data_IF_380237599966
#
_entry.id   IF_380237599966
#
_cell.length_a   1.000
_cell.length_b   1.000
_cell.length_c   1.000
_cell.angle_alpha   90.00
_cell.angle_beta   90.00
_cell.angle_gamma   90.00
#
_symmetry.space_group_name_H-M   'P 1'
#
loop_
_entity.id
_entity.type
_entity.pdbx_description
1 polymer ?
#
# COMPACT_ATOMS: atom_id res chain seq x y z
N UNK A 1 8.88 13.89 6.19
CA UNK A 1 7.37 13.00 5.91
C UNK A 1 7.34 12.04 4.64
N UNK A 2 7.86 12.54 3.71
CA UNK A 2 7.74 11.70 2.40
C UNK A 2 8.46 10.69 2.12
N UNK A 3 9.68 10.68 2.95
CA UNK A 3 10.29 9.77 2.57
C UNK A 3 9.96 8.44 3.03
N UNK A 4 9.32 8.75 4.39
CA UNK A 4 8.74 7.59 5.38
C UNK A 4 7.74 6.85 4.58
N UNK A 5 6.65 8.11 4.41
CA UNK A 5 5.63 7.71 3.16
C UNK A 5 5.71 6.97 1.90
N UNK A 6 6.88 7.43 1.23
CA UNK A 6 7.32 6.56 -0.01
C UNK A 6 7.74 4.78 0.41
N UNK A 7 8.57 4.36 1.53
CA UNK A 7 8.46 3.53 1.89
C UNK A 7 7.24 2.28 2.77
N UNK A 8 6.17 3.11 3.61
CA UNK A 8 5.30 3.13 3.76
C UNK A 8 4.42 2.52 2.73
N UNK A 9 4.08 3.12 1.60
CA UNK A 9 3.78 2.58 0.12
C UNK A 9 4.02 1.79 -0.72
N UNK A 10 5.49 1.85 -0.27
CA UNK A 10 6.03 0.57 -1.59
C UNK A 10 5.96 -0.93 -0.23
N UNK A 11 6.13 -0.74 0.93
CA UNK A 11 5.70 -2.02 1.51
C UNK A 11 4.17 -2.06 1.50
N UNK A 12 3.28 -1.46 1.92
CA UNK A 12 1.96 -1.49 1.46
C UNK A 12 1.54 -2.51 0.01
N UNK A 13 1.89 -2.02 -0.81
CA UNK A 13 1.72 -2.62 -2.20
C UNK A 13 2.32 -3.78 -2.52
N UNK A 14 3.69 -4.18 -2.13
CA UNK A 14 4.38 -5.46 -2.11
C UNK A 14 3.43 -6.24 -1.00
N UNK A 15 3.08 -6.24 0.14
CA UNK A 15 2.03 -6.59 1.03
C UNK A 15 1.11 -6.97 0.47
N UNK A 16 0.25 -6.29 -0.60
CA UNK A 16 -0.68 -6.79 -1.11
C UNK A 16 -0.71 -7.89 -2.20
N UNK A 17 0.48 -7.42 -2.97
CA UNK A 17 0.55 -8.65 -4.29
C UNK A 17 0.71 -10.19 -3.58
N UNK A 18 1.73 -9.80 -2.31
CA UNK A 18 1.90 -11.12 -1.42
C UNK A 18 0.91 -12.09 -0.67
N UNK A 19 -0.52 -10.95 -0.24
CA UNK A 19 -1.24 -11.23 -0.30
C UNK A 19 -2.55 -12.26 -1.49
N UNK A 20 -2.26 -11.13 -2.65
CA UNK A 20 -2.98 -12.04 -3.69
C UNK A 20 -2.25 -13.27 -4.14
N UNK A 21 -1.06 -13.08 -4.18
CA UNK A 21 0.01 -14.52 -4.55
C UNK A 21 -0.33 -15.47 -3.46
N UNK A 22 -0.64 -15.38 -2.06
CA UNK A 22 -0.62 -16.45 -1.49
C UNK A 22 -2.18 -17.04 -1.74
N UNK A 23 -3.34 -16.34 -2.17
CA UNK A 23 -4.62 -16.87 -2.04
C UNK A 23 -4.59 -16.95 -4.26
N UNK A 24 -3.66 -16.87 -4.65
CA UNK A 24 -3.72 -17.56 -6.36
C UNK A 24 -3.18 -18.61 -6.32
N UNK A 25 -2.08 -18.87 -5.71
CA UNK A 25 -0.98 -19.90 -6.23
C UNK A 25 -1.51 -20.84 -5.11
N UNK A 26 -1.18 -20.71 -4.01
CA UNK A 26 -1.02 -21.43 -2.89
C UNK A 26 -2.28 -22.48 -2.10
N UNK A 27 -3.29 -21.15 -2.23
CA UNK A 27 -4.49 -21.47 -2.11
C UNK A 27 -4.77 -22.80 -2.51
N UNK A 28 -4.67 -23.54 -3.79
CA UNK A 28 -5.39 -24.57 -4.55
C UNK A 28 -4.05 -25.42 -4.42
N UNK A 29 -2.73 -25.18 -4.11
CA UNK A 29 -1.48 -26.44 -4.44
C UNK A 29 -1.40 -26.51 -3.02
N UNK A 30 -1.33 -25.47 -1.63
CA UNK A 30 -1.32 -26.04 -0.34
C UNK A 30 -1.72 -25.12 0.62
N UNK A 31 -2.97 -25.96 0.82
CA UNK A 31 -3.98 -25.56 1.81
C UNK A 31 -3.29 -25.41 3.20
N UNK A 32 -2.69 -26.13 3.76
CA UNK A 32 -2.21 -25.84 4.98
C UNK A 32 -1.30 -24.78 4.89
N UNK A 33 -0.37 -24.57 4.50
CA UNK A 33 0.77 -23.51 3.89
C UNK A 33 0.35 -21.64 3.58
N UNK A 34 -0.60 -21.50 3.13
CA UNK A 34 -1.86 -20.67 2.32
C UNK A 34 -2.54 -20.36 4.07
N UNK A 35 -2.90 -21.14 4.91
CA UNK A 35 -3.06 -21.03 6.43
C UNK A 35 -2.04 -20.27 6.82
N UNK A 36 -1.16 -20.56 6.87
CA UNK A 36 0.56 -20.34 7.61
C UNK A 36 0.49 -18.93 7.42
N UNK A 37 0.31 -18.49 6.28
CA UNK A 37 0.69 -16.93 6.02
C UNK A 37 -0.19 -16.19 5.66
N UNK A 38 -1.44 -16.54 5.56
CA UNK A 38 -2.44 -15.60 5.08
C UNK A 38 -2.74 -14.66 6.95
N UNK A 39 -2.51 -15.40 7.57
CA UNK A 39 -2.63 -14.40 8.90
C UNK A 39 -1.69 -13.42 9.13
N UNK A 40 -0.38 -13.45 9.08
CA UNK A 40 0.77 -13.00 9.48
C UNK A 40 1.18 -11.63 8.05
N UNK A 41 0.66 -12.26 6.90
CA UNK A 41 0.88 -11.38 5.68
C UNK A 41 -0.41 -10.48 5.54
N UNK A 42 -1.50 -10.76 6.61
CA UNK A 42 -2.53 -10.59 6.35
C UNK A 42 -2.25 -9.03 7.11
N UNK A 43 -2.04 -9.66 8.76
CA UNK A 43 -2.07 -8.08 9.46
C UNK A 43 -1.17 -7.70 9.04
N UNK A 44 0.13 -7.77 8.76
CA UNK A 44 1.15 -6.90 7.91
C UNK A 44 0.49 -5.80 7.19
N UNK A 45 -0.03 -6.81 6.27
CA UNK A 45 -0.88 -5.51 5.22
C UNK A 45 -1.90 -4.37 5.72
N UNK A 46 -2.28 -5.07 6.67
CA UNK A 46 -3.67 -4.28 7.26
C UNK A 46 -2.87 -3.00 7.93
N UNK A 47 -1.92 -3.15 8.53
CA UNK A 47 -0.94 -2.53 9.67
C UNK A 47 -0.33 -1.32 8.87
N UNK A 48 0.14 -1.86 7.46
CA UNK A 48 1.33 -0.73 6.80
C UNK A 48 -0.13 0.07 6.15
N UNK A 49 -1.65 -0.54 5.47
CA UNK A 49 -2.55 0.24 5.32
C UNK A 49 -2.96 1.43 6.11
N UNK A 50 -3.31 0.83 7.35
CA UNK A 50 -3.87 2.12 8.58
C UNK A 50 -2.54 3.22 8.30
N UNK A 51 -0.97 2.90 8.48
CA UNK A 51 -0.15 3.93 8.50
C UNK A 51 -0.06 4.32 7.07
N UNK A 52 -0.18 3.72 5.94
CA UNK A 52 -0.41 4.77 4.78
C UNK A 52 -1.50 5.81 5.07
N UNK A 53 -2.51 5.45 5.24
CA UNK A 53 -3.32 6.38 5.37
C UNK A 53 -3.14 7.96 6.44
N UNK A 54 -2.78 7.52 7.86
CA UNK A 54 -2.56 8.11 8.50
C UNK A 54 -0.98 9.10 7.65
N UNK A 55 -0.24 8.53 7.44
CA UNK A 55 0.71 9.30 6.96
C UNK A 55 0.40 10.46 5.67
N UNK A 56 -0.85 9.90 4.84
CA UNK A 56 -1.42 10.71 3.39
C UNK A 56 -2.40 11.63 4.01
N UNK A 57 -2.84 11.51 5.07
CA UNK A 57 -3.47 12.51 5.65
C UNK A 57 -2.44 13.59 5.99
N UNK A 58 -1.45 13.61 6.90
CA UNK A 58 -0.62 14.29 7.23
C UNK A 58 0.14 15.34 6.32
N UNK A 59 0.39 14.22 5.13
CA UNK A 59 1.23 14.88 3.97
C UNK A 59 0.11 15.64 3.31
N UNK A 60 -1.29 15.50 3.06
CA UNK A 60 -2.16 16.06 2.18
C UNK A 60 -2.02 17.60 3.03
N UNK A 61 -2.22 17.82 4.59
CA UNK A 61 -1.88 19.45 5.07
C UNK A 61 -0.39 19.35 4.63
N UNK A 62 0.51 18.82 4.76
CA UNK A 62 2.12 19.43 4.89
C UNK A 62 2.06 19.89 3.48
N UNK A 63 1.77 19.17 2.65
CA UNK A 63 2.51 19.44 0.85
C UNK A 63 1.19 20.01 0.04
N UNK A 64 -0.01 20.60 1.23
CA UNK A 64 -1.36 21.31 0.47
C UNK A 64 -1.98 20.43 -0.55
N UNK A 65 -1.89 19.03 -0.60
CA UNK A 65 -2.37 18.64 -1.54
C UNK A 65 -4.04 18.92 -2.20
N UNK A 66 -4.31 19.18 -3.49
CA UNK A 66 -5.95 19.43 -3.80
C UNK A 66 -6.35 17.68 -3.01
N UNK A 67 -8.04 17.68 -2.80
CA UNK A 67 -8.58 16.65 -2.93
C UNK A 67 -8.95 15.78 -3.69
N UNK A 68 -8.83 16.11 -4.96
CA UNK A 68 -8.39 14.85 -5.93
C UNK A 68 -7.34 14.61 -6.31
N UNK A 69 -6.44 14.92 -5.31
CA UNK A 69 -4.71 14.15 -5.99
C UNK A 69 -4.56 13.23 -4.58
N UNK A 70 -5.32 13.86 -2.92
CA UNK A 70 -5.43 12.87 -2.28
C UNK A 70 -6.50 11.71 -2.25
N UNK A 71 -7.61 12.22 -3.24
CA UNK A 71 -8.34 10.56 -3.41
C UNK A 71 -7.76 9.97 -4.29
N UNK A 72 -6.99 10.38 -5.28
CA UNK A 72 -5.97 9.56 -6.31
C UNK A 72 -5.36 8.17 -5.31
N UNK A 73 -4.61 9.65 -4.26
CA UNK A 73 -3.18 8.47 -3.68
C UNK A 73 -3.88 7.25 -2.17
N UNK A 74 -5.10 8.19 -2.09
CA UNK A 74 -6.12 6.78 -1.46
C UNK A 74 -6.09 5.76 -2.03
N UNK A 75 -6.94 5.96 -3.10
CA UNK A 75 -7.61 4.83 -4.07
C UNK A 75 -6.37 4.21 -4.59
N UNK A 76 -5.16 4.42 -4.62
CA UNK A 76 -4.22 3.81 -5.27
C UNK A 76 -3.70 2.36 -3.84
N UNK A 77 -3.97 2.87 -2.93
CA UNK A 77 -4.14 1.76 -1.96
C UNK A 77 -5.02 0.46 -1.90
N UNK A 78 -6.41 0.75 -2.57
CA UNK A 78 -6.79 -0.31 -2.66
C UNK A 78 -7.02 -0.81 -3.70
N UNK A 79 -6.34 -0.53 -5.10
CA UNK A 79 -6.48 -0.75 -5.86
C UNK A 79 -4.92 -1.44 -6.43
N UNK A 80 -5.22 -2.95 -6.54
CA UNK A 80 -3.85 -4.08 -6.92
C UNK A 80 -2.65 -3.32 -7.61
N UNK A 81 -1.60 -2.86 -7.43
CA UNK A 81 -0.46 -1.95 -7.83
C UNK A 81 -1.07 -0.82 -7.69
N UNK A 82 -2.04 -0.26 -7.53
CA UNK A 82 -2.26 0.82 -7.52
C UNK A 82 -1.27 1.67 -6.60
N UNK A 83 -0.54 1.33 -5.35
CA UNK A 83 0.44 1.69 -4.78
C UNK A 83 2.06 2.35 -5.90
N UNK A 84 2.33 0.75 -6.44
CA UNK A 84 3.34 1.79 -7.24
C UNK A 84 2.93 2.62 -8.17
N UNK A 85 1.96 2.79 -8.75
CA UNK A 85 1.23 4.43 -9.74
C UNK A 85 1.47 5.20 -8.95
N UNK A 86 0.88 5.28 -7.78
CA UNK A 86 0.89 6.60 -7.06
C UNK A 86 2.16 6.98 -6.62
N UNK A 87 3.42 6.32 -6.63
CA UNK A 87 4.88 6.22 -5.58
C UNK A 87 5.14 7.16 -7.09
N UNK A 88 5.29 6.62 -8.00
CA UNK A 88 5.89 7.23 -9.61
C UNK A 88 5.31 8.20 -9.99
N UNK A 89 4.07 8.64 -9.84
CA UNK A 89 3.54 9.47 -10.90
C UNK A 89 3.33 11.07 -9.68
N UNK A 90 2.94 10.33 -8.14
CA UNK A 90 2.42 11.26 -7.54
C UNK A 90 3.90 11.85 -6.56
N UNK A 91 4.08 10.60 -6.09
CA UNK A 91 5.48 10.83 -4.99
C UNK A 91 7.05 11.49 -4.64
N UNK A 92 7.35 10.66 -6.58
CA UNK A 92 8.69 11.38 -7.11
C UNK A 92 8.64 12.53 -7.50
N UNK A 93 7.19 13.02 -8.12
CA UNK A 93 7.05 14.60 -8.82
C UNK A 93 7.41 15.68 -7.11
N UNK A 94 7.13 14.92 -6.10
CA UNK A 94 7.63 16.13 -4.61
C UNK A 94 8.63 15.77 -4.15
N UNK A 95 9.59 14.60 -4.57
CA UNK A 95 11.22 15.00 -4.37
C UNK A 95 12.14 15.74 -4.73
N UNK A 96 12.07 16.28 -5.93
CA UNK A 96 12.33 17.10 -6.55
C UNK A 96 12.07 18.29 -7.00
#
# INVERSE_FOLDING_TARGET
>A
MLKLFKIVALLEGISYLLLFGNMLILKGSNPELYKTFLFPIGMTHGLLFIAYIILAIMLKIELNWSAKKFALIVLGSIIPLGAFYVEKKYLNAEAN
#
